data_IF_962677481486
#
_entry.id   IF_962677481486
#
_cell.length_a   1.000
_cell.length_b   1.000
_cell.length_c   1.000
_cell.angle_alpha   90.00
_cell.angle_beta   90.00
_cell.angle_gamma   90.00
#
_symmetry.space_group_name_H-M   'P 1'
#
loop_
_entity.id
_entity.type
_entity.pdbx_description
1 polymer ?
#
# COMPACT_ATOMS: atom_id res chain seq x y z
N UNK A 1 42.45 -1.29 -13.07
CA UNK A 1 42.24 -0.08 -13.63
C UNK A 1 40.76 0.49 -12.06
N UNK A 2 39.80 -0.15 -11.46
CA UNK A 2 39.04 0.53 -11.33
C UNK A 2 39.04 1.45 -10.05
N UNK A 3 40.28 0.91 -9.20
CA UNK A 3 40.40 1.36 -7.71
C UNK A 3 41.13 2.46 -7.16
N UNK A 4 41.63 3.06 -7.69
CA UNK A 4 42.79 4.29 -7.51
C UNK A 4 42.65 5.73 -7.57
N UNK A 5 42.03 6.00 -9.14
CA UNK A 5 41.93 7.29 -10.31
C UNK A 5 40.88 7.86 -10.39
N UNK A 6 39.73 7.77 -10.17
CA UNK A 6 38.73 8.19 -10.25
C UNK A 6 37.36 8.22 -9.68
N UNK A 7 36.73 9.30 -9.91
CA UNK A 7 35.41 9.65 -9.12
C UNK A 7 34.63 8.93 -8.56
N UNK A 8 33.97 8.65 -7.14
CA UNK A 8 32.62 7.94 -7.35
C UNK A 8 31.16 9.41 -6.98
N UNK A 9 30.10 8.59 -7.12
CA UNK A 9 30.02 7.33 -7.89
C UNK A 9 29.84 7.31 -9.46
N UNK A 10 29.68 5.95 -9.73
CA UNK A 10 29.61 5.29 -11.02
C UNK A 10 28.67 4.64 -11.39
N UNK A 11 28.03 4.89 -12.75
CA UNK A 11 27.27 3.65 -13.66
C UNK A 11 28.04 3.00 -14.36
N UNK A 12 28.05 1.55 -14.24
CA UNK A 12 28.40 0.69 -15.01
C UNK A 12 27.14 -0.51 -15.29
N UNK A 13 27.92 -0.71 -16.41
CA UNK A 13 26.50 -1.90 -17.38
C UNK A 13 27.35 -3.11 -17.20
N UNK A 14 25.63 -3.56 -16.53
CA UNK A 14 26.07 -4.50 -16.20
C UNK A 14 25.11 -6.00 -16.29
N UNK A 15 25.80 -6.83 -16.82
CA UNK A 15 25.55 -8.35 -17.42
C UNK A 15 25.46 -7.28 -19.17
N UNK A 16 25.64 -6.85 -19.62
CA UNK A 16 25.43 -6.22 -21.14
C UNK A 16 23.90 -6.13 -21.23
N UNK A 17 23.22 -6.01 -19.91
CA UNK A 17 21.28 -5.70 -19.93
C UNK A 17 21.43 -4.41 -19.36
N UNK A 18 21.53 -3.86 -18.49
CA UNK A 18 21.06 -3.17 -17.75
C UNK A 18 22.39 -2.25 -16.95
N UNK A 19 21.86 -1.10 -16.32
CA UNK A 19 22.79 -0.19 -15.38
C UNK A 19 22.59 0.11 -14.04
N UNK A 20 23.97 -0.25 -13.38
CA UNK A 20 24.00 -0.14 -11.51
C UNK A 20 24.90 1.00 -11.31
N UNK A 21 25.08 1.27 -10.47
CA UNK A 21 25.20 2.36 -9.73
C UNK A 21 26.44 2.05 -8.64
N UNK A 22 27.78 1.86 -8.98
CA UNK A 22 28.80 1.47 -8.07
C UNK A 22 29.19 2.87 -7.13
N UNK A 23 28.66 3.21 -5.84
CA UNK A 23 28.56 4.01 -4.97
C UNK A 23 29.53 4.45 -4.13
N UNK A 24 30.17 2.67 -3.69
CA UNK A 24 31.66 3.03 -2.78
C UNK A 24 32.70 1.60 -2.99
N UNK A 25 33.49 1.64 -2.63
CA UNK A 25 35.03 0.65 -2.93
C UNK A 25 35.59 0.61 -2.05
N UNK A 26 35.23 -0.44 -0.69
CA UNK A 26 36.34 -0.91 0.26
C UNK A 26 37.42 -1.65 -0.17
N UNK A 27 38.86 -1.31 0.05
CA UNK A 27 39.69 -2.16 0.15
C UNK A 27 40.45 -2.65 1.70
N UNK A 28 40.34 -4.33 1.83
CA UNK A 28 40.39 -4.89 3.07
C UNK A 28 41.78 -5.45 2.90
N UNK A 29 42.50 -5.80 4.25
CA UNK A 29 43.81 -6.60 4.86
C UNK A 29 43.59 -7.67 3.72
N UNK A 30 45.13 -7.84 3.18
CA UNK A 30 45.30 -9.52 2.08
C UNK A 30 44.21 -8.38 0.98
N UNK A 31 44.60 -7.74 0.30
CA UNK A 31 44.41 -7.38 -1.11
C UNK A 31 42.91 -7.49 -1.74
N UNK A 32 42.06 -7.97 -0.78
CA UNK A 32 40.31 -8.24 -1.19
C UNK A 32 39.90 -6.77 -1.54
N UNK A 33 38.86 -6.29 -2.20
CA UNK A 33 37.80 -5.60 -2.03
C UNK A 33 36.22 -5.68 -2.27
N UNK A 34 35.89 -5.11 -1.43
CA UNK A 34 34.28 -5.07 -1.77
C UNK A 34 33.77 -3.80 -2.60
N UNK A 35 32.61 -4.05 -3.94
CA UNK A 35 32.01 -3.17 -4.24
C UNK A 35 30.88 -2.83 -3.97
N UNK A 36 30.08 -1.98 -3.55
CA UNK A 36 28.95 -1.77 -2.94
C UNK A 36 28.18 -1.20 -4.12
N UNK A 37 27.06 -1.70 -4.65
CA UNK A 37 26.23 -1.24 -5.94
C UNK A 37 25.05 -0.87 -5.60
N UNK A 38 24.40 0.14 -6.01
CA UNK A 38 22.86 0.12 -6.06
C UNK A 38 22.30 -0.30 -7.14
N UNK A 39 21.56 -1.63 -6.80
CA UNK A 39 20.98 -2.11 -8.27
C UNK A 39 19.22 -1.39 -7.90
N UNK A 40 18.63 -1.34 -9.05
CA UNK A 40 17.32 -0.35 -9.45
C UNK A 40 16.18 -1.31 -8.30
N UNK A 41 16.24 -2.68 -9.26
CA UNK A 41 15.73 -3.40 -8.49
C UNK A 41 15.76 -4.18 -7.22
N UNK A 42 16.83 -4.65 -7.14
CA UNK A 42 17.74 -5.44 -5.56
C UNK A 42 17.72 -4.48 -4.61
N UNK A 43 18.10 -3.04 -4.43
CA UNK A 43 18.79 -2.48 -3.41
C UNK A 43 19.85 -2.26 -3.39
N UNK A 44 20.41 -1.95 -2.20
CA UNK A 44 22.03 -2.21 -2.01
C UNK A 44 22.27 -3.36 -2.04
N UNK A 45 23.40 -3.42 -2.47
CA UNK A 45 23.87 -5.05 -2.91
C UNK A 45 25.51 -4.99 -2.71
N UNK A 46 26.58 -5.89 -2.33
CA UNK A 46 27.89 -5.67 -1.72
C UNK A 46 28.16 -7.20 -2.53
N UNK A 47 28.98 -6.77 -3.49
CA UNK A 47 30.02 -7.89 -4.34
C UNK A 47 31.40 -8.15 -3.80
N UNK A 48 31.93 -9.19 -4.24
CA UNK A 48 33.16 -9.74 -3.78
C UNK A 48 34.15 -8.77 -5.31
N UNK A 49 35.25 -8.50 -5.31
CA UNK A 49 35.95 -8.13 -6.66
C UNK A 49 35.55 -9.38 -7.75
N UNK A 50 35.89 -10.19 -8.10
CA UNK A 50 35.67 -11.55 -8.91
C UNK A 50 34.00 -11.28 -8.92
N UNK A 51 33.29 -11.15 -8.10
CA UNK A 51 31.90 -11.57 -8.56
C UNK A 51 31.90 -10.40 -9.56
N UNK A 52 32.36 -8.94 -9.17
CA UNK A 52 31.68 -7.83 -9.95
C UNK A 52 32.53 -7.93 -11.14
N UNK A 53 33.77 -8.20 -11.43
CA UNK A 53 34.32 -8.44 -12.32
C UNK A 53 33.45 -9.58 -13.38
N UNK A 54 32.97 -10.38 -12.90
CA UNK A 54 31.91 -11.68 -13.69
C UNK A 54 31.01 -10.74 -14.56
N UNK A 55 30.29 -10.16 -13.51
CA UNK A 55 29.02 -9.89 -14.01
C UNK A 55 29.18 -8.06 -15.30
N UNK A 56 30.50 -7.24 -14.76
CA UNK A 56 30.83 -6.23 -15.57
C UNK A 56 31.76 -6.07 -16.61
N UNK A 57 32.72 -7.10 -17.27
CA UNK A 57 33.59 -7.18 -17.61
C UNK A 57 32.27 -7.62 -19.08
N UNK A 58 32.95 -7.40 -19.51
CA UNK A 58 32.30 -7.00 -21.69
C UNK A 58 33.19 -7.44 -22.76
N UNK A 59 33.95 -6.76 -22.08
CA UNK A 59 34.99 -7.38 -23.33
C UNK A 59 36.74 -7.70 -22.92
N UNK A 60 37.44 -8.25 -24.13
CA UNK A 60 39.05 -8.74 -24.00
C UNK A 60 39.68 -8.23 -24.83
N UNK A 61 40.43 -7.14 -24.72
CA UNK A 61 41.64 -6.18 -25.45
C UNK A 61 42.48 -6.48 -25.01
N UNK A 62 43.84 -6.96 -25.94
CA UNK A 62 45.38 -7.28 -25.38
C UNK A 62 45.37 -7.99 -24.53
N UNK A 63 44.62 -8.86 -23.92
CA UNK A 63 44.98 -9.31 -22.99
C UNK A 63 44.26 -8.96 -21.64
N UNK A 64 43.78 -8.07 -21.41
CA UNK A 64 42.91 -7.37 -20.18
C UNK A 64 41.59 -7.26 -20.44
N UNK A 65 41.28 -7.51 -18.87
CA UNK A 65 39.12 -7.49 -19.04
C UNK A 65 38.94 -5.94 -18.78
N UNK A 66 38.12 -5.39 -19.84
CA UNK A 66 37.71 -4.01 -19.73
C UNK A 66 35.79 -4.24 -19.57
N UNK A 67 35.71 -3.41 -18.93
CA UNK A 67 34.01 -3.01 -19.13
C UNK A 67 33.65 -1.73 -19.19
N UNK A 68 32.54 -1.28 -19.68
CA UNK A 68 31.99 0.05 -19.64
C UNK A 68 31.45 0.60 -18.29
N UNK A 69 31.58 1.68 -18.38
CA UNK A 69 31.92 2.40 -17.05
C UNK A 69 31.59 4.19 -17.64
N UNK A 70 30.37 4.67 -17.14
CA UNK A 70 30.37 6.16 -17.34
C UNK A 70 30.65 7.18 -16.04
N UNK A 71 31.32 7.95 -16.16
CA UNK A 71 31.84 8.70 -15.09
C UNK A 71 31.21 10.31 -15.13
N UNK A 72 30.70 11.03 -14.16
CA UNK A 72 30.00 11.70 -13.93
C UNK A 72 30.92 12.71 -12.72
N UNK A 73 31.32 14.18 -13.49
CA UNK A 73 31.40 14.99 -12.74
C UNK A 73 30.54 16.10 -12.54
N UNK A 74 30.15 16.86 -11.62
CA UNK A 74 29.72 17.92 -11.65
C UNK A 74 29.95 19.52 -11.89
N UNK A 75 29.50 20.01 -13.26
CA UNK A 75 30.03 20.95 -13.44
C UNK A 75 29.64 22.22 -12.55
N UNK A 76 30.00 23.63 -12.52
CA UNK A 76 29.62 24.62 -11.94
C UNK A 76 28.24 24.84 -12.29
N UNK A 77 27.75 24.95 -14.01
CA UNK A 77 26.43 24.73 -14.82
C UNK A 77 25.26 23.71 -13.67
N UNK A 78 25.88 22.58 -12.64
CA UNK A 78 25.05 22.09 -12.52
C UNK A 78 24.56 22.61 -10.95
N UNK A 79 25.54 23.52 -10.43
CA UNK A 79 24.80 23.94 -9.10
C UNK A 79 23.92 25.59 -9.31
N UNK A 80 24.39 25.77 -10.46
CA UNK A 80 23.86 27.42 -10.95
C UNK A 80 22.54 26.62 -11.45
N UNK A 81 21.67 25.07 -11.98
CA UNK A 81 20.46 25.26 -12.25
C UNK A 81 19.46 25.27 -10.55
N UNK A 82 19.34 26.45 -10.85
CA UNK A 82 17.91 26.25 -9.59
C UNK A 82 16.80 25.53 -9.36
N UNK A 83 16.67 24.61 -10.25
CA UNK A 83 15.34 23.58 -10.53
C UNK A 83 15.62 22.53 -10.11
N UNK A 84 15.93 21.95 -9.21
CA UNK A 84 14.45 21.03 -8.97
C UNK A 84 14.67 21.45 -7.09
N UNK A 85 13.55 22.13 -6.67
CA UNK A 85 12.70 22.17 -5.66
C UNK A 85 12.72 20.79 -5.85
N UNK A 86 13.33 20.01 -4.72
CA UNK A 86 13.26 18.75 -4.68
C UNK A 86 11.53 18.25 -4.33
N UNK A 87 11.00 17.60 -5.30
CA UNK A 87 9.46 17.12 -5.24
C UNK A 87 9.47 17.26 -4.10
N UNK A 88 8.63 18.15 -3.17
CA UNK A 88 8.41 17.97 -1.75
C UNK A 88 7.88 16.88 -1.74
N UNK A 89 8.03 15.69 -1.09
CA UNK A 89 7.58 14.64 -0.77
C UNK A 89 6.26 15.18 -0.39
N UNK A 90 5.81 15.64 -1.48
CA UNK A 90 4.47 16.30 -1.18
C UNK A 90 3.33 14.92 -0.43
N UNK A 91 3.09 14.97 0.96
CA UNK A 91 2.99 14.20 1.65
C UNK A 91 2.13 13.16 0.84
N UNK A 92 2.48 12.03 0.58
CA UNK A 92 1.13 10.70 -0.59
C UNK A 92 0.36 11.00 0.21
N UNK A 93 0.03 10.89 1.26
CA UNK A 93 -1.09 10.65 2.36
C UNK A 93 -2.25 12.62 1.71
N UNK A 94 -1.76 13.66 2.02
CA UNK A 94 -2.16 14.66 1.75
C UNK A 94 -3.03 14.54 0.20
N UNK A 95 -1.85 13.88 -0.60
CA UNK A 95 -2.59 13.43 -1.84
C UNK A 95 -3.72 12.89 -2.34
N UNK A 96 -3.87 12.00 -1.33
CA UNK A 96 -4.70 11.05 -0.98
C UNK A 96 -6.03 11.02 -0.53
N UNK A 97 -5.42 12.41 0.46
CA UNK A 97 -6.88 12.64 0.88
C UNK A 97 -7.85 13.68 0.75
N UNK A 98 -7.29 14.43 -0.84
CA UNK A 98 -8.11 14.91 -1.53
C UNK A 98 -9.06 14.20 -2.73
N UNK A 99 -8.80 13.12 -2.82
CA UNK A 99 -9.97 11.62 -3.04
C UNK A 99 -10.86 11.67 -1.49
N UNK A 100 -10.43 11.16 -0.91
CA UNK A 100 -11.01 10.82 0.28
C UNK A 100 -12.27 11.76 0.50
N UNK A 101 -11.62 13.38 0.88
CA UNK A 101 -12.43 14.21 0.84
C UNK A 101 -13.66 14.67 -0.03
N UNK A 102 -13.68 14.21 -1.09
CA UNK A 102 -14.70 14.02 -2.39
C UNK A 102 -16.04 12.69 -1.62
N UNK A 103 -15.50 12.33 -0.88
CA UNK A 103 -16.57 11.06 -0.67
C UNK A 103 -17.00 11.25 0.98
N UNK A 104 -16.61 12.28 1.74
CA UNK A 104 -16.83 12.15 3.52
C UNK A 104 -18.06 12.03 3.38
N UNK A 105 -19.41 12.11 2.58
CA UNK A 105 -20.97 12.32 3.17
C UNK A 105 -20.91 10.50 3.63
N UNK A 106 -21.07 9.79 2.37
CA UNK A 106 -20.63 8.40 2.31
C UNK A 106 -19.44 7.95 3.81
N UNK A 107 -18.25 8.47 3.63
CA UNK A 107 -17.63 7.88 4.93
C UNK A 107 -18.49 8.43 6.32
N UNK A 108 -19.20 9.19 6.26
CA UNK A 108 -19.80 9.77 7.93
C UNK A 108 -21.16 8.45 7.63
N UNK A 109 -21.70 8.52 6.89
CA UNK A 109 -22.85 7.35 6.71
C UNK A 109 -22.00 5.64 6.73
N UNK A 110 -21.35 5.63 6.62
CA UNK A 110 -20.13 4.41 7.05
C UNK A 110 -19.90 4.54 8.52
N UNK A 111 -19.60 5.41 9.09
CA UNK A 111 -19.05 5.29 10.37
C UNK A 111 -20.32 5.58 11.62
N UNK A 112 -21.74 6.14 11.28
CA UNK A 112 -22.96 5.82 11.77
C UNK A 112 -23.03 4.64 11.98
N UNK A 113 -23.18 3.47 10.61
CA UNK A 113 -23.61 2.39 10.28
C UNK A 113 -22.76 1.46 10.80
N UNK A 114 -21.63 1.95 10.98
CA UNK A 114 -20.36 1.32 11.82
C UNK A 114 -20.87 1.09 13.41
N UNK A 115 -20.98 2.50 14.13
CA UNK A 115 -21.16 2.80 15.72
C UNK A 115 -22.48 1.57 16.01
N UNK A 116 -24.19 2.22 15.23
CA UNK A 116 -25.06 1.52 15.28
C UNK A 116 -25.01 0.03 15.30
N UNK A 117 -24.48 -0.49 14.08
CA UNK A 117 -24.05 -2.06 13.96
C UNK A 117 -23.28 -3.13 14.81
N UNK A 118 -22.13 -1.89 15.68
CA UNK A 118 -21.37 -2.38 16.99
C UNK A 118 -22.52 -2.79 18.16
N UNK A 119 -22.81 -1.63 18.41
CA UNK A 119 -24.01 -1.29 18.90
C UNK A 119 -25.35 -2.79 19.48
N UNK A 120 -25.67 -2.74 18.23
CA UNK A 120 -26.67 -3.70 18.15
C UNK A 120 -26.01 -5.34 18.16
N UNK A 121 -25.10 -5.51 18.10
CA UNK A 121 -23.78 -6.36 17.73
C UNK A 121 -23.95 -7.47 19.74
N UNK A 122 -23.52 -5.64 20.42
CA UNK A 122 -23.64 -5.93 21.95
C UNK A 122 -24.48 -6.16 22.54
N UNK A 123 -25.80 -6.07 21.95
CA UNK A 123 -27.12 -6.55 23.06
C UNK A 123 -27.24 -7.74 22.48
N UNK A 124 -26.45 -8.82 21.71
CA UNK A 124 -26.98 -10.27 21.29
C UNK A 124 -26.41 -11.06 22.85
N UNK A 125 -25.20 -10.86 23.57
CA UNK A 125 -24.53 -11.88 24.61
C UNK A 125 -25.85 -11.40 25.49
N UNK A 126 -26.11 -10.27 26.40
CA UNK A 126 -27.25 -9.87 26.97
C UNK A 126 -28.54 -10.38 27.00
N UNK A 127 -28.87 -10.26 25.62
CA UNK A 127 -30.06 -11.12 25.25
C UNK A 127 -30.18 -12.41 25.77
N UNK A 128 -29.22 -13.62 25.11
CA UNK A 128 -28.90 -15.09 25.23
C UNK A 128 -28.63 -15.10 26.90
N UNK A 129 -28.20 -13.73 27.62
CA UNK A 129 -27.40 -14.11 29.45
C UNK A 129 -29.44 -14.33 29.59
N UNK A 130 -30.18 -13.22 29.07
CA UNK A 130 -31.75 -12.95 29.63
C UNK A 130 -32.70 -14.55 29.32
N UNK A 131 -32.61 -14.89 28.18
CA UNK A 131 -32.91 -16.27 28.19
C UNK A 131 -32.70 -17.40 29.64
N UNK A 132 -31.32 -17.37 29.66
CA UNK A 132 -30.76 -18.81 30.67
C UNK A 132 -31.50 -18.52 31.70
N UNK A 133 -31.05 -16.95 32.34
CA UNK A 133 -31.12 -16.33 33.41
C UNK A 133 -32.86 -16.31 34.09
N UNK A 134 -33.50 -15.62 33.03
CA UNK A 134 -35.07 -15.32 33.21
C UNK A 134 -36.02 -16.26 32.69
N UNK A 135 -35.58 -16.38 31.83
CA UNK A 135 -36.40 -17.56 30.82
C UNK A 135 -36.67 -19.02 31.72
N UNK A 136 -35.40 -19.45 31.41
CA UNK A 136 -35.08 -20.83 31.70
C UNK A 136 -35.25 -20.87 33.24
N UNK A 137 -34.25 -20.33 33.71
CA UNK A 137 -34.03 -20.35 35.32
C UNK A 137 -35.37 -19.67 35.97
N UNK A 138 -36.06 -18.79 35.85
CA UNK A 138 -37.38 -18.41 35.89
C UNK A 138 -38.89 -18.97 35.61
N UNK A 139 -38.56 -20.57 34.68
CA UNK A 139 -39.44 -21.00 33.75
C UNK A 139 -40.28 -20.26 33.27
N UNK A 140 -40.08 -18.81 32.75
CA UNK A 140 -41.03 -18.13 31.87
C UNK A 140 -40.97 -18.31 30.17
N UNK A 141 -41.48 -19.58 29.90
CA UNK A 141 -41.37 -20.01 28.33
C UNK A 141 -42.16 -18.40 27.50
N UNK A 142 -43.25 -17.42 28.19
CA UNK A 142 -43.53 -16.99 27.37
C UNK A 142 -42.88 -15.49 27.06
N UNK A 143 -41.26 -15.28 28.40
CA UNK A 143 -40.10 -13.99 28.41
C UNK A 143 -39.58 -14.82 26.83
N UNK A 144 -39.06 -16.05 27.06
CA UNK A 144 -38.42 -16.60 26.31
C UNK A 144 -38.79 -16.04 24.38
N UNK A 145 -40.16 -16.88 24.29
CA UNK A 145 -40.32 -16.07 22.94
C UNK A 145 -40.73 -14.22 22.44
N UNK A 146 -40.67 -13.83 23.54
CA UNK A 146 -40.43 -12.41 23.85
C UNK A 146 -38.82 -12.14 23.04
N UNK A 147 -37.69 -12.67 23.79
CA UNK A 147 -36.51 -12.19 23.75
C UNK A 147 -36.11 -12.92 22.01
N UNK A 148 -36.70 -13.88 21.87
CA UNK A 148 -36.30 -14.66 20.37
C UNK A 148 -37.10 -13.67 19.33
N UNK A 149 -37.79 -13.29 19.86
CA UNK A 149 -38.48 -12.25 18.70
C UNK A 149 -37.66 -10.83 18.54
N UNK A 150 -37.37 -10.15 19.83
CA UNK A 150 -36.62 -9.46 19.96
C UNK A 150 -35.38 -9.69 18.68
N UNK A 151 -34.40 -10.83 19.10
CA UNK A 151 -33.30 -11.34 18.32
C UNK A 151 -33.44 -11.35 17.27
N UNK A 152 -34.56 -11.69 16.70
CA UNK A 152 -35.15 -11.63 15.27
C UNK A 152 -34.94 -10.79 14.26
N UNK A 153 -35.92 -9.47 15.34
CA UNK A 153 -35.57 -8.20 14.79
C UNK A 153 -34.50 -7.49 14.74
N UNK A 154 -33.11 -7.71 16.10
CA UNK A 154 -32.04 -7.30 15.46
C UNK A 154 -31.21 -7.43 14.70
N UNK A 155 -31.39 -9.08 14.55
CA UNK A 155 -30.67 -9.91 13.01
C UNK A 155 -31.30 -9.34 12.04
N UNK A 156 -31.94 -8.68 11.58
CA UNK A 156 -32.71 -8.17 10.33
C UNK A 156 -32.54 -7.00 10.29
N UNK A 157 -32.62 -5.95 11.75
CA UNK A 157 -31.55 -4.65 12.04
C UNK A 157 -30.22 -4.72 11.25
N UNK A 158 -29.57 -5.29 11.76
CA UNK A 158 -28.49 -5.79 11.64
C UNK A 158 -27.76 -5.93 10.24
N UNK A 159 -28.86 -6.70 9.70
CA UNK A 159 -28.40 -6.78 8.09
C UNK A 159 -28.62 -5.89 7.13
N UNK A 160 -30.34 -4.93 7.32
CA UNK A 160 -30.27 -3.97 7.08
C UNK A 160 -29.22 -2.79 7.08
N UNK A 161 -28.36 -2.98 7.99
CA UNK A 161 -27.25 -1.79 7.83
C UNK A 161 -26.35 -2.13 7.42
N UNK A 162 -25.69 -3.47 7.03
CA UNK A 162 -24.73 -4.35 6.67
C UNK A 162 -25.20 -4.18 5.20
N UNK A 163 -26.37 -4.30 4.49
CA UNK A 163 -26.75 -4.16 3.22
C UNK A 163 -26.90 -2.97 2.64
N UNK A 164 -27.16 -1.90 2.97
CA UNK A 164 -26.49 -0.35 3.25
C UNK A 164 -25.65 -0.16 2.79
N UNK A 165 -24.86 -0.09 4.26
CA UNK A 165 -23.23 -0.51 3.99
C UNK A 165 -22.55 -1.18 2.88
N UNK A 166 -22.98 -2.14 2.09
CA UNK A 166 -22.73 -2.74 1.23
C UNK A 166 -22.60 -2.10 -0.21
N UNK A 167 -23.83 -1.40 -0.14
CA UNK A 167 -24.69 -0.79 -1.24
C UNK A 167 -23.65 0.72 -1.43
N UNK A 168 -23.45 1.37 -0.28
CA UNK A 168 -22.54 2.15 -0.53
C UNK A 168 -21.48 2.17 -0.89
N UNK A 169 -20.89 1.44 -0.03
CA UNK A 169 -19.51 1.19 -0.66
C UNK A 169 -19.17 0.60 -2.20
N UNK A 170 -20.23 -0.54 -2.52
CA UNK A 170 -20.10 -0.30 -3.98
C UNK A 170 -20.31 0.78 -5.09
N UNK A 171 -21.18 1.68 -4.31
CA UNK A 171 -21.44 2.91 -5.44
C UNK A 171 -20.03 3.66 -5.33
N UNK A 172 -19.98 3.84 -4.08
CA UNK A 172 -18.63 4.35 -3.75
C UNK A 172 -16.93 3.79 -4.92
N UNK A 173 -17.02 3.23 -4.90
CA UNK A 173 -15.73 2.05 -5.90
C UNK A 173 -16.31 2.06 -7.35
N UNK A 174 -17.89 1.87 -7.52
CA UNK A 174 -17.57 2.30 -9.04
C UNK A 174 -17.71 3.31 -9.62
N UNK A 175 -17.97 4.44 -8.80
CA UNK A 175 -17.63 5.70 -9.73
C UNK A 175 -16.04 5.86 -9.34
N UNK A 176 -15.44 5.97 -8.66
CA UNK A 176 -13.94 6.17 -8.47
C UNK A 176 -13.22 5.45 -9.80
N UNK A 177 -13.75 4.05 -9.48
CA UNK A 177 -13.15 3.41 -10.68
C UNK A 177 -13.33 3.65 -12.33
N UNK A 178 -14.65 4.02 -12.01
CA UNK A 178 -15.06 4.65 -13.94
C UNK A 178 -14.14 6.12 -13.80
N UNK A 179 -14.22 7.14 -12.63
CA UNK A 179 -13.67 8.10 -13.16
C UNK A 179 -11.96 8.43 -13.36
N UNK A 180 -11.17 6.85 -12.41
CA UNK A 180 -9.73 6.71 -13.05
C UNK A 180 -9.67 6.33 -13.96
N UNK A 181 -10.23 5.47 -14.85
CA UNK A 181 -10.26 4.79 -16.14
C UNK A 181 -10.52 6.02 -17.27
N UNK A 182 -11.36 6.94 -16.81
CA UNK A 182 -11.84 7.85 -17.96
C UNK A 182 -11.03 8.75 -17.86
N UNK A 183 -9.87 9.11 -16.82
CA UNK A 183 -9.61 10.65 -16.81
C UNK A 183 -7.78 9.84 -17.35
N UNK A 184 -7.37 8.36 -16.91
CA UNK A 184 -6.54 7.72 -17.42
C UNK A 184 -6.78 7.98 -18.96
N UNK A 185 -7.69 7.71 -19.77
CA UNK A 185 -7.90 7.13 -21.32
C UNK A 185 -8.00 8.57 -22.04
N UNK A 186 -8.57 9.39 -21.47
CA UNK A 186 -8.92 11.11 -21.90
C UNK A 186 -6.93 11.06 -21.91
N UNK A 187 -6.38 11.04 -20.71
CA UNK A 187 -4.66 11.64 -20.43
C UNK A 187 -4.27 10.86 -21.86
N UNK A 188 -4.21 9.72 -21.94
CA UNK A 188 -3.45 8.08 -22.55
C UNK A 188 -3.79 8.83 -24.10
N UNK A 189 -5.00 9.17 -24.50
CA UNK A 189 -5.18 9.93 -26.21
C UNK A 189 -4.66 11.32 -26.38
N UNK A 190 -4.32 12.07 -25.63
CA UNK A 190 -3.25 13.04 -25.54
C UNK A 190 -2.14 13.35 -26.01
N UNK A 191 -1.47 11.93 -25.42
CA UNK A 191 -0.22 12.12 -25.77
C UNK A 191 0.31 12.10 -27.36
N UNK A 192 1.92 12.39 -27.10
CA UNK A 192 2.40 12.28 -28.55
C UNK A 192 2.66 11.02 -28.92
N UNK A 193 3.00 10.70 -30.26
CA UNK A 193 3.21 9.25 -30.67
C UNK A 193 4.49 8.80 -30.44
N UNK A 194 5.97 9.69 -29.79
CA UNK A 194 6.90 9.69 -29.12
C UNK A 194 6.59 8.69 -27.90
N UNK A 195 5.70 8.77 -27.00
CA UNK A 195 5.41 8.72 -25.63
C UNK A 195 4.93 6.84 -26.02
N UNK A 196 4.08 6.75 -26.69
CA UNK A 196 3.50 5.09 -27.32
C UNK A 196 4.91 4.31 -27.98
N UNK A 197 5.82 4.67 -28.76
CA UNK A 197 6.97 4.25 -29.38
C UNK A 197 7.93 3.93 -27.81
N UNK A 198 8.08 4.21 -26.99
CA UNK A 198 8.98 3.73 -25.99
C UNK A 198 8.29 3.05 -24.83
N UNK A 199 6.92 3.08 -24.40
CA UNK A 199 6.32 2.30 -23.42
C UNK A 199 5.35 0.83 -23.91
N UNK A 200 5.38 0.36 -23.49
CA UNK A 200 4.59 -0.77 -23.30
C UNK A 200 3.21 -1.15 -22.71
N UNK A 201 2.35 -0.92 -23.63
CA UNK A 201 0.83 -1.31 -23.55
C UNK A 201 0.90 -2.12 -22.21
N UNK A 202 1.36 -2.73 -22.17
CA UNK A 202 1.21 -3.48 -20.48
C UNK A 202 1.71 -2.75 -18.86
N UNK A 203 2.49 -1.72 -19.46
CA UNK A 203 2.88 -0.57 -18.64
C UNK A 203 2.07 0.22 -17.95
N UNK A 204 0.79 0.57 -18.94
CA UNK A 204 -0.36 1.21 -18.85
C UNK A 204 -1.42 0.58 -18.01
N UNK A 205 -1.27 -0.79 -18.36
CA UNK A 205 -2.57 -1.42 -17.49
C UNK A 205 -2.33 -1.48 -16.30
N UNK A 206 -0.83 -1.81 -15.91
CA UNK A 206 -0.68 -2.27 -14.99
C UNK A 206 -0.27 -0.85 -13.93
N UNK A 207 -0.23 0.44 -14.31
CA UNK A 207 -1.21 1.59 -13.35
C UNK A 207 -2.20 2.07 -13.07
N UNK A 208 -3.15 1.18 -14.57
CA UNK A 208 -4.84 1.02 -14.03
C UNK A 208 -5.07 0.24 -12.51
N UNK A 209 -4.04 -0.42 -13.01
CA UNK A 209 -4.12 -1.69 -12.12
C UNK A 209 -4.17 -1.58 -11.02
N UNK A 210 -3.05 -0.99 -10.47
CA UNK A 210 -2.27 0.11 -9.27
C UNK A 210 -3.07 1.20 -8.40
N UNK A 211 -3.40 1.22 -9.38
CA UNK A 211 -4.58 2.44 -8.96
C UNK A 211 -6.01 1.86 -8.60
N UNK A 212 -6.36 0.74 -9.26
CA UNK A 212 -7.73 0.18 -8.48
C UNK A 212 -7.44 -0.66 -6.96
N UNK A 213 -6.02 -1.03 -7.08
CA UNK A 213 -5.64 -1.30 -5.51
C UNK A 213 -5.47 -0.50 -4.72
N UNK A 214 -4.86 0.54 -5.46
CA UNK A 214 -5.10 1.69 -4.15
C UNK A 214 -6.39 2.21 -3.45
N UNK A 215 -7.30 2.22 -4.91
CA UNK A 215 -9.06 2.63 -4.51
C UNK A 215 -9.10 1.51 -3.38
N UNK A 216 -8.83 -0.06 -3.77
CA UNK A 216 -9.85 -1.02 -2.83
C UNK A 216 -8.77 -0.75 -1.82
N UNK A 217 -7.63 -0.53 -1.21
CA UNK A 217 -6.93 -0.50 -0.17
C UNK A 217 -7.72 0.65 1.04
N UNK A 218 -7.74 1.98 0.25
CA UNK A 218 -9.02 2.99 0.83
C UNK A 218 -10.25 2.82 1.21
N UNK A 219 -10.83 2.58 0.55
CA UNK A 219 -12.04 1.88 0.83
C UNK A 219 -12.80 1.00 1.17
N UNK A 220 -11.88 0.00 1.18
CA UNK A 220 -12.67 -1.43 1.45
C UNK A 220 -11.73 -2.12 2.46
N UNK A 221 -10.34 -2.37 2.40
CA UNK A 221 -9.67 -2.99 3.10
C UNK A 221 -9.79 -2.14 4.99
N UNK A 222 -8.99 -1.02 4.27
CA UNK A 222 -8.50 0.17 5.62
C UNK A 222 -9.90 0.05 6.46
N UNK A 223 -11.43 0.13 5.35
CA UNK A 223 -12.58 0.53 6.51
C UNK A 223 -13.03 -0.66 7.04
N UNK A 224 -12.82 -1.60 6.54
CA UNK A 224 -13.45 -2.87 7.48
C UNK A 224 -12.08 -3.34 8.69
N UNK A 225 -11.27 -3.35 8.41
CA UNK A 225 -9.71 -3.10 9.38
C UNK A 225 -9.92 -2.20 10.66
N UNK A 226 -10.68 -0.79 10.40
CA UNK A 226 -11.16 0.11 11.17
C UNK A 226 -12.31 -0.50 11.96
N UNK A 227 -13.06 -1.25 11.83
CA UNK A 227 -14.53 -1.65 11.60
C UNK A 227 -14.03 -2.59 12.48
N UNK A 228 -13.26 -3.83 12.15
CA UNK A 228 -12.43 -4.82 12.96
C UNK A 228 -12.17 -4.81 14.66
N UNK A 229 -11.45 -3.64 14.52
CA UNK A 229 -10.58 -2.70 15.32
C UNK A 229 -11.68 -2.22 16.04
N UNK A 230 -12.05 -1.84 15.85
CA UNK A 230 -13.55 -0.81 16.67
C UNK A 230 -14.07 -1.86 17.51
N UNK A 231 -14.75 -2.86 16.39
CA UNK A 231 -15.83 -4.22 17.15
C UNK A 231 -14.97 -4.81 18.40
N UNK A 232 -13.55 -5.37 18.20
CA UNK A 232 -12.56 -5.76 18.89
C UNK A 232 -12.72 -5.22 20.24
N UNK A 233 -12.24 -4.15 20.30
CA UNK A 233 -11.86 -3.29 21.69
C UNK A 233 -13.33 -3.15 22.38
N UNK A 234 -14.13 -3.22 21.65
CA UNK A 234 -16.01 -2.94 22.14
C UNK A 234 -16.05 -4.09 22.98
N UNK A 235 -15.75 -5.23 22.12
CA UNK A 235 -16.21 -6.51 22.74
C UNK A 235 -15.15 -7.08 23.87
N UNK A 236 -13.84 -6.28 23.78
CA UNK A 236 -12.65 -6.46 24.60
C UNK A 236 -13.08 -5.72 25.73
N UNK A 237 -13.34 -4.56 26.08
CA UNK A 237 -13.86 -3.55 26.99
C UNK A 237 -14.78 -4.51 27.76
N UNK A 238 -16.63 -5.00 26.97
CA UNK A 238 -17.09 -5.60 27.64
C UNK A 238 -17.06 -6.95 28.26
N UNK A 239 -15.93 -7.61 27.61
CA UNK A 239 -15.81 -9.16 28.16
C UNK A 239 -15.20 -8.88 29.24
N UNK A 240 -14.10 -7.68 29.47
CA UNK A 240 -13.10 -7.09 30.68
C UNK A 240 -13.88 -6.64 31.42
N UNK A 241 -14.41 -6.04 31.32
CA UNK A 241 -16.12 -5.63 32.33
C UNK A 241 -16.75 -6.71 33.48
N UNK A 242 -16.82 -7.48 32.18
CA UNK A 242 -18.21 -8.72 32.72
C UNK A 242 -17.40 -10.06 33.61
N UNK A 243 -16.05 -10.20 32.65
CA UNK A 243 -15.31 -10.67 33.78
C UNK A 243 -14.16 -10.59 35.07
N UNK A 244 -14.25 -9.03 34.96
CA UNK A 244 -13.35 -8.39 35.92
C UNK A 244 -14.45 -8.22 37.34
N UNK A 245 -16.19 -7.84 36.90
CA UNK A 245 -16.48 -8.13 38.27
C UNK A 245 -16.56 -6.66 38.72
N UNK A 246 -16.77 -5.79 37.41
CA UNK A 246 -17.25 -4.48 38.11
C UNK A 246 -18.91 -4.40 37.79
#
# INVERSE_FOLDING_TARGET
MLSNETTLPRIVNWNQNHFEVVHKIRKYRKGRYSVYVANPARGLVTYSKEEFCEHWVSTKTNGEEKGIALLLEPTEQFYTQKDAKAVPTQNRLKFLWGYLKKYKRYFTQLILGLLLGSLLQLVFPFLTQSIVDTGIGGKDIGFVWLVLLAEMMLLFSRTAIDFIRSKILLRISTRINISLISDFFTKLMKLPMKFFDTKLMGDLLQRIEDHRRVEQFLTSSSLSLLFSFFTFLVFGVVLAVYNLGI
#
